data_IF_882514007908
#
_entry.id   IF_882514007908
#
_cell.length_a   1.000
_cell.length_b   1.000
_cell.length_c   1.000
_cell.angle_alpha   90.00
_cell.angle_beta   90.00
_cell.angle_gamma   90.00
#
_symmetry.space_group_name_H-M   'P 1'
#
loop_
_entity.id
_entity.type
_entity.pdbx_description
1 polymer ?
#
# COMPACT_ATOMS: atom_id res chain seq x y z
N UNK A 1 -25.43 -12.39 -27.24
CA UNK A 1 -26.65 -12.27 -26.61
C UNK A 1 -26.44 -12.83 -25.38
N UNK A 2 -26.78 -11.82 -24.09
CA UNK A 2 -27.34 -12.14 -22.60
C UNK A 2 -28.99 -11.82 -22.29
N UNK A 3 -29.25 -13.02 -22.06
CA UNK A 3 -30.60 -13.63 -21.79
C UNK A 3 -30.76 -13.11 -20.53
N UNK A 4 -31.43 -12.49 -20.23
CA UNK A 4 -31.94 -11.61 -18.93
C UNK A 4 -32.49 -12.56 -17.83
N UNK A 5 -32.07 -13.40 -17.07
CA UNK A 5 -32.54 -14.49 -16.15
C UNK A 5 -34.12 -13.85 -15.23
N UNK A 6 -35.39 -14.78 -15.43
CA UNK A 6 -36.39 -14.03 -14.94
C UNK A 6 -35.60 -14.34 -13.29
N UNK A 7 -36.20 -13.32 -12.20
CA UNK A 7 -36.19 -13.57 -10.87
C UNK A 7 -37.00 -15.04 -10.57
N UNK A 8 -37.80 -15.42 -10.29
CA UNK A 8 -38.14 -16.72 -9.89
C UNK A 8 -36.48 -17.87 -11.24
N UNK A 9 -36.30 -17.80 -11.59
CA UNK A 9 -35.37 -18.75 -11.83
C UNK A 9 -34.06 -18.47 -11.33
N UNK A 10 -33.63 -17.26 -10.95
CA UNK A 10 -32.54 -16.95 -10.09
C UNK A 10 -33.02 -17.24 -9.11
N UNK A 11 -33.93 -16.70 -8.33
CA UNK A 11 -34.17 -17.91 -6.87
C UNK A 11 -34.23 -19.37 -6.63
N UNK A 12 -34.58 -20.09 -7.85
CA UNK A 12 -34.67 -21.15 -7.76
C UNK A 12 -33.52 -21.87 -7.96
N UNK A 13 -32.58 -21.50 -8.72
CA UNK A 13 -31.02 -21.59 -8.56
C UNK A 13 -30.18 -21.48 -7.69
N UNK A 14 -30.19 -20.44 -6.92
CA UNK A 14 -29.87 -19.61 -5.48
C UNK A 14 -30.68 -20.79 -4.36
N UNK A 15 -31.77 -21.17 -4.42
CA UNK A 15 -32.42 -22.41 -3.04
C UNK A 15 -32.00 -23.00 -3.76
N UNK A 16 -31.08 -23.87 -4.45
CA UNK A 16 -30.44 -24.97 -5.14
C UNK A 16 -29.43 -25.70 -3.90
N UNK A 17 -28.92 -24.47 -3.31
CA UNK A 17 -27.87 -24.41 -2.20
C UNK A 17 -28.37 -24.54 -0.66
N UNK A 18 -29.53 -24.50 -0.46
CA UNK A 18 -30.20 -24.26 1.12
C UNK A 18 -30.60 -25.52 1.27
N UNK A 19 -29.77 -26.17 2.85
CA UNK A 19 -29.48 -27.12 3.43
C UNK A 19 -28.82 -28.17 2.46
N UNK A 20 -27.79 -27.28 1.88
CA UNK A 20 -27.10 -28.77 0.93
C UNK A 20 -25.91 -28.83 1.86
N UNK A 21 -25.55 -27.86 2.89
CA UNK A 21 -24.19 -28.36 3.68
C UNK A 21 -24.75 -29.16 5.27
N UNK A 22 -23.76 -29.72 5.02
CA UNK A 22 -23.41 -30.74 6.66
C UNK A 22 -23.65 -29.80 7.83
N UNK A 23 -24.65 -29.41 8.81
CA UNK A 23 -24.09 -28.85 9.46
C UNK A 23 -23.03 -29.43 10.79
N UNK A 24 -21.64 -28.30 11.70
CA UNK A 24 -20.77 -29.37 11.99
C UNK A 24 -19.82 -30.22 11.45
N UNK A 25 -19.96 -29.97 9.64
CA UNK A 25 -18.90 -30.70 8.92
C UNK A 25 -17.45 -30.47 9.11
N UNK A 26 -16.27 -31.31 9.64
CA UNK A 26 -15.15 -30.90 10.14
C UNK A 26 -13.96 -31.58 8.81
N UNK A 27 -14.59 -32.27 7.63
CA UNK A 27 -13.42 -32.87 6.53
C UNK A 27 -14.00 -34.01 5.86
N UNK A 28 -15.01 -34.56 6.17
CA UNK A 28 -14.95 -36.06 5.83
C UNK A 28 -16.46 -36.23 5.49
N UNK A 29 -17.20 -36.10 4.09
CA UNK A 29 -18.64 -36.93 3.52
C UNK A 29 -18.32 -38.06 3.43
N UNK A 30 -19.19 -38.78 3.33
CA UNK A 30 -18.76 -40.64 3.75
C UNK A 30 -19.97 -40.53 2.05
N UNK A 31 -19.36 -41.60 1.28
CA UNK A 31 -19.93 -41.60 -0.53
C UNK A 31 -19.45 -40.57 -1.19
N UNK A 32 -19.25 -39.22 -0.51
CA UNK A 32 -18.97 -38.05 -1.68
C UNK A 32 -17.99 -38.25 -2.82
N UNK A 33 -17.56 -39.16 -2.48
CA UNK A 33 -15.89 -39.66 -3.58
C UNK A 33 -16.43 -40.68 -4.83
N UNK A 34 -17.60 -41.52 -4.13
CA UNK A 34 -18.22 -42.26 -5.52
C UNK A 34 -19.62 -41.51 -6.44
N UNK A 35 -19.43 -40.18 -5.99
CA UNK A 35 -20.71 -39.00 -6.89
C UNK A 35 -19.40 -38.17 -7.24
N UNK A 36 -20.18 -38.41 -8.95
CA UNK A 36 -19.46 -37.61 -9.76
C UNK A 36 -20.63 -36.81 -10.99
N UNK A 37 -20.25 -35.67 -11.11
CA UNK A 37 -20.91 -35.10 -12.29
C UNK A 37 -22.03 -34.26 -11.67
N UNK A 38 -22.03 -33.86 -10.65
CA UNK A 38 -23.31 -32.82 -10.11
C UNK A 38 -22.21 -31.64 -8.84
N UNK A 39 -23.09 -31.18 -9.18
CA UNK A 39 -21.99 -29.83 -7.91
C UNK A 39 -22.26 -30.82 -6.43
N UNK A 40 -20.90 -29.93 -5.78
CA UNK A 40 -20.78 -30.79 -4.19
C UNK A 40 -22.22 -30.16 -3.41
N UNK A 41 -22.92 -29.05 -3.30
CA UNK A 41 -24.73 -28.92 -2.39
C UNK A 41 -25.42 -30.28 -2.74
N UNK A 42 -25.46 -30.31 -4.79
CA UNK A 42 -26.70 -31.51 -4.72
C UNK A 42 -25.95 -33.18 -4.03
N UNK A 43 -24.89 -33.55 -4.50
CA UNK A 43 -24.05 -34.56 -3.77
C UNK A 43 -24.31 -34.65 -2.78
N UNK A 44 -24.23 -33.82 -1.76
CA UNK A 44 -24.23 -33.65 -0.22
C UNK A 44 -25.77 -33.74 0.04
N UNK A 45 -26.46 -33.30 -0.54
CA UNK A 45 -28.11 -33.16 -0.45
C UNK A 45 -28.20 -34.30 -0.58
N UNK A 46 -28.25 -34.76 -1.64
CA UNK A 46 -28.80 -36.41 -1.99
C UNK A 46 -27.96 -37.84 -0.57
N UNK A 47 -26.85 -37.41 -0.28
CA UNK A 47 -26.25 -38.28 0.31
C UNK A 47 -26.95 -38.25 1.89
N UNK A 48 -27.00 -36.86 2.65
CA UNK A 48 -27.97 -36.86 3.82
C UNK A 48 -29.10 -37.23 3.44
N UNK A 49 -30.09 -37.13 2.29
CA UNK A 49 -30.99 -38.18 1.85
C UNK A 49 -31.22 -39.40 2.15
N UNK A 50 -29.76 -39.69 1.71
CA UNK A 50 -29.89 -41.57 1.87
C UNK A 50 -29.50 -42.11 3.16
N UNK A 51 -28.52 -41.31 3.60
CA UNK A 51 -28.22 -41.47 5.67
C UNK A 51 -29.68 -41.38 5.70
N UNK A 52 -30.40 -40.58 5.67
CA UNK A 52 -31.53 -40.48 6.94
C UNK A 52 -32.46 -41.14 6.18
N UNK A 53 -32.66 -41.56 5.31
CA UNK A 53 -33.42 -42.85 4.84
C UNK A 53 -32.84 -44.42 5.30
N UNK A 54 -31.85 -44.68 4.93
CA UNK A 54 -31.23 -45.90 6.05
C UNK A 54 -30.81 -45.58 7.41
N UNK A 55 -31.64 -44.54 8.02
CA UNK A 55 -31.57 -44.13 9.51
C UNK A 55 -30.18 -44.47 10.11
N UNK A 56 -29.20 -44.09 9.69
CA UNK A 56 -27.71 -43.81 9.98
C UNK A 56 -27.58 -42.72 10.67
N UNK A 57 -28.51 -41.29 10.17
CA UNK A 57 -28.58 -40.03 10.51
C UNK A 57 -29.24 -39.73 11.85
N UNK A 58 -30.55 -40.68 11.70
CA UNK A 58 -31.54 -41.01 12.71
C UNK A 58 -30.87 -41.07 14.38
N UNK A 59 -29.87 -42.35 14.26
CA UNK A 59 -29.06 -43.06 15.29
C UNK A 59 -28.20 -42.07 15.80
N UNK A 60 -27.89 -41.05 14.86
CA UNK A 60 -26.99 -39.67 15.69
C UNK A 60 -27.27 -38.55 15.49
N UNK A 61 -28.91 -37.94 14.88
CA UNK A 61 -29.64 -37.12 15.67
C UNK A 61 -29.99 -37.34 16.99
N UNK A 62 -30.18 -38.46 17.74
CA UNK A 62 -30.54 -38.63 18.78
C UNK A 62 -29.71 -39.19 19.84
N UNK A 63 -28.37 -38.85 19.07
CA UNK A 63 -27.28 -38.80 19.94
C UNK A 63 -26.51 -37.62 19.48
N UNK A 64 -26.72 -36.71 20.31
CA UNK A 64 -25.89 -35.34 20.77
C UNK A 64 -24.60 -35.33 20.19
N UNK A 65 -24.43 -34.87 19.23
CA UNK A 65 -22.62 -35.12 18.37
C UNK A 65 -21.74 -33.95 19.73
N UNK A 66 -21.30 -34.91 19.87
CA UNK A 66 -20.76 -34.34 21.28
C UNK A 66 -21.24 -33.80 22.44
N UNK A 67 -21.64 -34.48 23.07
CA UNK A 67 -22.47 -35.08 24.37
C UNK A 67 -21.47 -34.34 25.31
N UNK A 68 -20.50 -34.52 25.82
CA UNK A 68 -19.71 -34.00 26.40
C UNK A 68 -18.16 -33.55 25.48
N UNK A 69 -18.20 -32.09 25.81
CA UNK A 69 -16.59 -31.42 25.40
C UNK A 69 -15.87 -31.75 26.77
N UNK A 70 -14.88 -32.52 26.20
CA UNK A 70 -13.80 -32.84 27.65
C UNK A 70 -13.17 -31.58 27.81
N UNK A 71 -13.15 -30.22 27.23
CA UNK A 71 -12.54 -28.79 27.55
C UNK A 71 -13.78 -28.19 28.31
N UNK A 72 -15.22 -28.67 28.22
CA UNK A 72 -15.90 -28.13 29.13
C UNK A 72 -15.85 -28.37 30.79
N UNK A 73 -15.41 -29.70 30.75
CA UNK A 73 -15.36 -30.02 32.19
C UNK A 73 -13.92 -28.88 33.19
N UNK A 74 -13.13 -28.81 32.19
CA UNK A 74 -11.83 -28.27 32.68
C UNK A 74 -11.94 -26.92 32.59
N UNK A 75 -12.99 -26.24 32.18
CA UNK A 75 -13.54 -24.79 32.11
C UNK A 75 -14.18 -24.54 33.11
N UNK A 76 -15.35 -25.49 33.51
CA UNK A 76 -15.80 -25.03 34.59
C UNK A 76 -15.18 -25.22 35.85
N UNK A 77 -14.09 -26.30 36.31
CA UNK A 77 -13.05 -26.19 37.07
C UNK A 77 -11.99 -25.43 37.46
N UNK A 78 -12.15 -23.94 36.57
CA UNK A 78 -10.87 -23.12 36.16
C UNK A 78 -9.85 -23.26 36.13
N UNK A 79 -9.61 -24.12 35.41
CA UNK A 79 -7.98 -24.94 35.43
C UNK A 79 -7.84 -23.81 34.19
N UNK A 80 -8.59 -23.62 32.99
CA UNK A 80 -8.97 -22.82 31.70
C UNK A 80 -9.29 -21.74 32.29
N UNK A 81 -8.95 -20.37 32.06
CA UNK A 81 -9.62 -19.23 31.86
C UNK A 81 -10.23 -19.34 30.32
N UNK A 82 -11.48 -19.19 30.10
CA UNK A 82 -11.96 -18.97 28.62
C UNK A 82 -11.33 -17.44 28.55
N UNK A 83 -11.07 -17.23 27.27
CA UNK A 83 -10.65 -16.14 26.48
C UNK A 83 -11.44 -15.51 26.42
N UNK A 84 -11.35 -14.03 27.13
CA UNK A 84 -12.37 -12.92 26.99
C UNK A 84 -12.19 -12.72 25.79
N UNK A 85 -12.96 -13.13 24.56
CA UNK A 85 -13.43 -12.60 23.79
C UNK A 85 -13.98 -11.23 23.24
N UNK A 86 -13.09 -10.03 23.05
CA UNK A 86 -13.30 -8.48 22.99
C UNK A 86 -15.03 -8.81 22.14
N UNK A 87 -15.91 -7.55 22.54
CA UNK A 87 -17.35 -7.29 22.40
C UNK A 87 -17.31 -7.26 21.05
N UNK A 88 -18.01 -8.22 20.19
CA UNK A 88 -18.03 -8.57 18.95
C UNK A 88 -17.58 -9.58 18.25
N UNK A 89 -16.37 -10.71 18.76
CA UNK A 89 -16.09 -11.82 18.09
C UNK A 89 -17.35 -12.91 18.69
N UNK A 90 -18.22 -12.87 19.21
CA UNK A 90 -19.44 -13.47 19.92
C UNK A 90 -21.33 -13.21 19.02
N UNK A 91 -20.86 -12.65 17.60
CA UNK A 91 -22.12 -13.28 17.12
C UNK A 91 -21.96 -14.14 16.84
N UNK A 92 -22.91 -14.99 17.38
CA UNK A 92 -23.13 -16.64 18.01
C UNK A 92 -23.86 -16.77 16.80
N UNK A 93 -23.45 -17.77 15.94
CA UNK A 93 -24.06 -17.59 14.85
C UNK A 93 -25.36 -18.88 14.33
N UNK A 94 -26.16 -18.39 15.34
CA UNK A 94 -27.75 -18.76 15.20
C UNK A 94 -27.44 -17.54 14.04
N UNK A 95 -27.99 -17.85 12.53
CA UNK A 95 -28.15 -17.46 11.37
C UNK A 95 -29.82 -17.13 11.87
N UNK A 96 -30.09 -16.09 12.42
CA UNK A 96 -30.93 -15.49 13.06
C UNK A 96 -32.02 -15.55 11.60
N UNK A 97 -33.18 -16.25 11.65
CA UNK A 97 -34.51 -16.87 10.53
C UNK A 97 -34.61 -15.54 9.83
N UNK A 98 -34.56 -14.37 10.82
CA UNK A 98 -34.93 -12.97 10.13
C UNK A 98 -33.52 -12.43 9.85
N UNK A 99 -32.63 -12.58 9.80
CA UNK A 99 -30.88 -12.46 8.86
C UNK A 99 -30.61 -13.66 7.89
N UNK A 100 -31.79 -13.66 7.03
CA UNK A 100 -31.57 -14.47 5.71
C UNK A 100 -30.03 -14.21 5.16
N UNK A 101 -28.98 -15.26 4.99
CA UNK A 101 -28.12 -15.13 4.56
C UNK A 101 -27.99 -14.67 2.85
N UNK A 102 -27.74 -13.87 2.77
CA UNK A 102 -28.06 -13.41 0.88
C UNK A 102 -27.66 -15.21 0.63
N UNK A 103 -28.09 -15.21 -0.24
CA UNK A 103 -27.93 -16.33 -1.39
C UNK A 103 -26.42 -16.32 -2.07
N UNK A 104 -25.25 -16.71 -2.02
CA UNK A 104 -24.54 -16.30 -2.73
C UNK A 104 -24.07 -17.97 -3.85
N UNK A 105 -23.46 -17.62 -4.88
CA UNK A 105 -23.01 -18.21 -5.63
C UNK A 105 -21.65 -19.20 -5.38
N UNK A 106 -22.10 -20.41 -4.64
CA UNK A 106 -20.88 -21.01 -4.26
C UNK A 106 -19.51 -21.22 -4.98
N UNK A 107 -18.55 -21.01 -5.08
CA UNK A 107 -17.82 -21.21 -5.99
C UNK A 107 -17.37 -20.11 -7.18
N UNK A 108 -18.18 -18.87 -6.61
CA UNK A 108 -17.80 -17.79 -7.48
C UNK A 108 -16.29 -16.49 -6.70
N UNK A 109 -15.68 -16.78 -7.51
CA UNK A 109 -14.59 -15.99 -7.39
C UNK A 109 -14.03 -14.57 -7.87
N UNK A 110 -15.42 -14.31 -8.57
CA UNK A 110 -14.95 -12.96 -8.98
C UNK A 110 -15.18 -11.89 -7.97
N UNK A 111 -15.63 -10.38 -8.52
CA UNK A 111 -15.36 -9.16 -7.52
C UNK A 111 -16.62 -8.94 -6.87
N UNK A 112 -15.84 -8.80 -5.35
CA UNK A 112 -17.05 -8.51 -4.21
C UNK A 112 -16.35 -7.12 -4.16
N UNK A 113 -17.27 -5.80 -3.90
CA UNK A 113 -16.52 -4.17 -3.99
C UNK A 113 -16.20 -4.30 -2.45
N UNK A 114 -15.10 -3.97 -1.84
CA UNK A 114 -14.32 -3.61 -0.47
C UNK A 114 -14.51 -5.25 -0.11
N UNK A 115 -14.58 -5.80 -0.57
CA UNK A 115 -13.86 -7.26 0.04
C UNK A 115 -12.56 -7.27 -0.07
N UNK A 116 -11.48 -7.42 -0.74
CA UNK A 116 -10.12 -7.04 -1.32
C UNK A 116 -9.09 -6.67 -0.16
N UNK A 117 -10.03 -5.99 0.68
CA UNK A 117 -9.26 -5.51 2.10
C UNK A 117 -9.79 -6.01 3.50
N UNK A 118 -10.73 -6.62 3.36
CA UNK A 118 -10.79 -7.85 4.09
C UNK A 118 -10.25 -8.97 4.79
N UNK A 119 -9.73 -9.33 5.76
CA UNK A 119 -8.83 -10.65 5.88
C UNK A 119 -9.30 -11.28 7.13
N UNK A 120 -8.92 -12.11 7.49
CA UNK A 120 -9.03 -13.23 8.83
C UNK A 120 -10.70 -13.21 9.40
N UNK A 121 -11.38 -13.29 8.24
CA UNK A 121 -12.99 -13.65 8.66
C UNK A 121 -12.85 -14.61 7.60
N UNK A 122 -14.06 -15.55 7.67
CA UNK A 122 -14.61 -17.08 6.61
C UNK A 122 -15.25 -15.83 5.82
N UNK A 123 -15.18 -16.10 4.40
CA UNK A 123 -15.47 -16.21 3.26
C UNK A 123 -16.94 -15.37 3.18
N UNK A 124 -18.07 -15.77 3.69
CA UNK A 124 -19.17 -15.56 4.10
C UNK A 124 -19.18 -14.34 4.99
N UNK A 125 -18.75 -13.81 5.77
CA UNK A 125 -18.67 -13.32 6.73
C UNK A 125 -17.79 -11.90 5.90
N UNK A 126 -16.96 -11.89 5.58
CA UNK A 126 -16.05 -10.85 4.63
C UNK A 126 -17.40 -10.39 3.62
N UNK A 127 -17.95 -11.25 2.77
CA UNK A 127 -18.69 -10.62 1.32
C UNK A 127 -19.97 -10.32 2.59
N UNK A 128 -20.80 -10.36 3.03
CA UNK A 128 -21.54 -9.97 4.08
C UNK A 128 -21.66 -8.52 4.35
N UNK A 129 -20.24 -8.31 5.08
CA UNK A 129 -20.24 -7.14 5.16
C UNK A 129 -19.25 -6.09 4.48
N UNK A 130 -19.07 -6.93 3.02
CA UNK A 130 -18.61 -5.67 2.13
C UNK A 130 -20.21 -5.16 1.74
N UNK A 131 -21.03 -6.19 1.75
CA UNK A 131 -22.38 -5.97 0.83
C UNK A 131 -22.79 -4.97 1.54
N UNK A 132 -22.97 -4.94 2.72
CA UNK A 132 -23.49 -3.72 3.80
C UNK A 132 -23.02 -2.64 3.33
N UNK A 133 -21.29 -2.42 3.29
CA UNK A 133 -20.69 -1.39 3.87
C UNK A 133 -21.11 -0.69 1.98
N UNK A 134 -21.01 -1.46 0.90
CA UNK A 134 -21.34 -0.94 -0.17
C UNK A 134 -22.72 -0.11 -0.73
N UNK A 135 -23.84 -0.94 0.07
CA UNK A 135 -25.28 -0.76 0.35
C UNK A 135 -25.04 0.83 1.37
N UNK A 136 -25.00 0.68 1.95
CA UNK A 136 -24.70 1.89 3.31
C UNK A 136 -23.89 2.91 2.06
N UNK A 137 -22.67 3.13 1.34
CA UNK A 137 -22.18 3.68 0.47
C UNK A 137 -23.18 4.53 -0.46
N UNK A 138 -23.81 3.58 -0.92
CA UNK A 138 -24.42 3.59 -2.31
C UNK A 138 -25.54 4.37 -1.60
N UNK A 139 -26.36 4.50 -0.16
CA UNK A 139 -27.74 5.09 -0.18
C UNK A 139 -26.94 6.62 0.43
N UNK A 140 -25.87 6.54 1.28
CA UNK A 140 -25.35 7.79 1.41
C UNK A 140 -24.84 8.71 -0.11
N UNK A 141 -24.44 8.09 -0.68
CA UNK A 141 -24.11 9.02 -2.23
C UNK A 141 -25.53 9.51 -3.09
N UNK A 142 -26.37 8.29 -2.79
CA UNK A 142 -27.68 9.12 -3.50
C UNK A 142 -28.62 10.03 -2.30
N UNK A 143 -28.25 10.10 -1.00
CA UNK A 143 -28.62 11.85 -0.38
C UNK A 143 -27.75 12.05 -0.77
N UNK A 144 -26.29 12.52 -0.59
CA UNK A 144 -25.69 13.18 -1.27
C UNK A 144 -26.20 13.82 -2.63
N UNK A 145 -26.20 13.07 -3.47
CA UNK A 145 -26.36 13.49 -4.53
C UNK A 145 -28.00 14.28 -4.72
N UNK A 146 -29.09 13.92 -4.41
CA UNK A 146 -29.83 14.39 -3.31
C UNK A 146 -30.08 15.87 -2.99
N UNK A 147 -29.15 16.10 -2.09
CA UNK A 147 -29.25 17.43 -2.07
C UNK A 147 -28.48 17.90 -3.10
N UNK A 148 -27.50 17.72 -3.39
CA UNK A 148 -26.60 18.41 -4.66
C UNK A 148 -27.36 18.82 -5.88
N UNK A 149 -28.50 17.89 -6.15
CA UNK A 149 -28.96 18.47 -7.38
C UNK A 149 -29.98 19.78 -7.26
N UNK A 150 -30.49 20.20 -6.30
CA UNK A 150 -30.84 21.27 -6.22
C UNK A 150 -29.68 22.66 -6.33
N UNK A 151 -28.73 22.36 -5.45
CA UNK A 151 -27.56 23.68 -5.63
C UNK A 151 -26.77 23.96 -7.03
N UNK A 152 -27.01 22.17 -8.05
CA UNK A 152 -26.22 22.23 -9.34
C UNK A 152 -27.15 22.78 -9.70
N UNK A 153 -28.70 23.01 -9.89
CA UNK A 153 -29.48 23.59 -11.03
C UNK A 153 -29.28 25.35 -10.32
N UNK A 154 -29.04 25.76 -8.92
CA UNK A 154 -28.53 26.85 -8.70
C UNK A 154 -27.25 27.70 -9.32
N UNK A 155 -26.23 26.53 -9.00
CA UNK A 155 -25.04 26.92 -9.46
C UNK A 155 -24.71 27.07 -10.98
N UNK A 156 -25.58 26.26 -11.96
CA UNK A 156 -25.78 26.56 -13.06
C UNK A 156 -26.54 27.47 -13.50
N UNK A 157 -28.10 28.29 -12.75
CA UNK A 157 -28.63 29.81 -13.21
C UNK A 157 -27.33 30.68 -13.02
N UNK A 158 -26.54 30.80 -11.96
CA UNK A 158 -25.69 31.51 -11.48
C UNK A 158 -24.70 32.15 -12.84
N UNK A 159 -25.31 33.64 -12.72
CA UNK A 159 -24.54 34.16 -13.77
C UNK A 159 -22.23 33.72 -13.70
N UNK A 160 -21.86 33.78 -14.38
CA UNK A 160 -20.62 32.90 -14.65
C UNK A 160 -19.67 34.14 -14.49
N UNK A 161 -18.74 33.46 -13.16
CA UNK A 161 -17.77 34.84 -12.39
C UNK A 161 -16.97 35.26 -14.38
N UNK A 162 -17.31 36.39 -14.12
CA UNK A 162 -16.20 37.27 -15.22
C UNK A 162 -14.86 37.57 -14.94
N UNK A 163 -13.95 36.98 -15.24
CA UNK A 163 -12.43 37.21 -15.16
C UNK A 163 -11.77 38.49 -15.10
N UNK A 164 -11.50 38.67 -13.45
CA UNK A 164 -11.32 40.36 -13.39
C UNK A 164 -9.98 40.60 -14.11
N UNK A 165 -9.28 39.67 -14.35
CA UNK A 165 -8.07 40.08 -15.47
C UNK A 165 -8.59 39.88 -16.52
N UNK A 166 -7.48 40.61 -17.84
CA UNK A 166 -7.24 39.86 -18.96
C UNK A 166 -6.82 38.77 -19.38
N UNK A 167 -7.07 37.68 -19.98
CA UNK A 167 -6.32 36.48 -20.20
C UNK A 167 -4.65 36.89 -20.28
N UNK A 168 -4.32 38.10 -21.16
CA UNK A 168 -2.84 38.19 -21.13
C UNK A 168 -2.22 38.00 -20.35
N UNK A 169 -2.80 39.13 -18.80
CA UNK A 169 -2.15 39.55 -17.42
C UNK A 169 -2.02 38.08 -16.97
N UNK A 170 -3.11 37.18 -16.84
CA UNK A 170 -2.72 35.99 -16.46
C UNK A 170 -1.67 35.03 -16.89
N UNK A 171 -1.85 35.03 -17.99
CA UNK A 171 -0.85 34.06 -19.11
C UNK A 171 0.78 34.63 -18.15
N UNK A 172 0.92 36.33 -18.09
CA UNK A 172 2.20 36.86 -17.91
C UNK A 172 2.91 36.61 -16.44
N UNK A 173 1.41 37.06 -15.69
CA UNK A 173 2.07 36.04 -14.19
C UNK A 173 1.91 35.18 -13.98
N UNK A 174 0.96 33.61 -14.73
CA UNK A 174 1.74 32.55 -14.19
C UNK A 174 2.98 32.20 -15.13
N UNK A 175 3.30 32.83 -16.23
CA UNK A 175 4.94 33.02 -16.75
C UNK A 175 6.01 33.69 -16.19
N UNK A 176 5.71 34.61 -14.81
CA UNK A 176 6.92 34.67 -14.38
C UNK A 176 6.80 33.97 -13.12
N UNK A 177 5.41 33.78 -12.33
CA UNK A 177 5.47 32.47 -11.09
C UNK A 177 6.28 31.39 -11.51
N UNK A 178 6.21 31.08 -13.21
CA UNK A 178 6.80 29.72 -13.24
C UNK A 178 8.09 30.35 -13.20
N UNK A 179 8.99 31.32 -13.71
CA UNK A 179 10.22 31.61 -13.80
C UNK A 179 10.94 31.92 -12.78
N UNK A 180 10.45 32.98 -11.51
CA UNK A 180 10.24 33.32 -10.13
C UNK A 180 10.55 31.31 -9.75
N UNK A 181 10.22 30.57 -9.60
CA UNK A 181 10.24 29.55 -9.24
C UNK A 181 10.47 28.14 -10.01
N UNK A 182 11.61 28.72 -10.91
CA UNK A 182 12.58 27.59 -11.47
C UNK A 182 13.48 27.75 -10.70
N UNK A 183 13.37 26.05 -10.34
CA UNK A 183 14.74 25.54 -9.62
C UNK A 183 16.24 26.10 -10.29
N UNK A 184 16.55 26.89 -9.05
CA UNK A 184 17.83 27.31 -9.43
C UNK A 184 18.79 26.17 -8.89
N UNK A 185 20.32 25.61 -9.65
CA UNK A 185 20.86 24.88 -9.29
C UNK A 185 21.93 25.76 -8.15
N UNK A 186 21.45 25.27 -6.46
CA UNK A 186 22.32 26.22 -5.60
C UNK A 186 24.03 25.30 -5.71
N UNK A 187 24.64 26.48 -6.14
CA UNK A 187 26.02 25.96 -6.16
C UNK A 187 26.18 26.23 -4.36
N UNK A 188 26.60 24.87 -4.16
CA UNK A 188 26.95 24.35 -2.88
C UNK A 188 27.88 25.30 -2.12
N UNK A 189 28.05 25.95 -1.23
CA UNK A 189 28.60 26.65 -0.49
C UNK A 189 28.59 26.65 1.37
N UNK A 190 29.60 27.02 2.01
CA UNK A 190 29.70 27.37 2.93
C UNK A 190 28.15 28.32 3.49
N UNK A 191 27.79 29.24 2.93
CA UNK A 191 26.58 29.92 3.25
C UNK A 191 25.18 28.72 2.97
N UNK A 192 25.51 28.49 1.58
CA UNK A 192 24.34 27.56 1.45
C UNK A 192 24.91 25.99 1.73
N UNK A 193 24.81 25.40 2.68
CA UNK A 193 25.47 23.89 2.90
C UNK A 193 24.47 22.44 2.22
N UNK A 194 24.70 21.70 2.08
CA UNK A 194 23.85 20.76 1.24
C UNK A 194 22.69 20.50 2.39
N UNK A 195 21.22 19.70 2.32
CA UNK A 195 20.39 19.67 3.17
C UNK A 195 20.73 18.33 3.75
N UNK A 196 19.93 18.73 4.75
CA UNK A 196 19.98 17.33 5.78
C UNK A 196 19.53 16.25 5.28
N UNK A 197 20.46 15.01 4.83
CA UNK A 197 20.06 13.56 3.81
C UNK A 197 20.61 13.35 2.45
N UNK A 198 21.44 15.06 2.14
CA UNK A 198 22.34 14.75 0.92
C UNK A 198 23.26 13.53 1.60
N UNK A 199 23.36 12.34 0.81
CA UNK A 199 23.85 11.25 0.59
C UNK A 199 25.65 11.07 -0.10
N UNK A 200 25.91 12.80 -0.92
CA UNK A 200 26.90 12.56 -1.44
C UNK A 200 28.45 13.03 -0.51
N UNK A 201 29.41 13.28 -1.22
CA UNK A 201 30.67 13.93 -0.42
C UNK A 201 30.65 15.11 -0.02
N UNK A 202 31.14 15.75 0.98
CA UNK A 202 31.45 17.03 1.47
C UNK A 202 32.73 16.65 1.43
N UNK A 203 34.00 17.20 1.09
CA UNK A 203 35.29 17.08 1.53
C UNK A 203 35.47 17.85 2.52
N UNK A 204 36.74 17.23 3.44
CA UNK A 204 36.88 18.02 4.93
C UNK A 204 36.16 17.40 5.77
N UNK A 205 34.95 16.95 5.88
CA UNK A 205 33.65 16.66 6.72
C UNK A 205 34.36 15.13 7.36
N UNK A 206 34.94 14.36 6.35
CA UNK A 206 34.77 13.02 7.10
C UNK A 206 36.41 12.91 7.25
N UNK A 207 36.74 12.53 8.63
CA UNK A 207 37.83 12.37 9.45
C UNK A 207 38.48 13.63 9.75
N UNK A 208 38.10 14.89 9.91
CA UNK A 208 38.59 16.15 9.90
C UNK A 208 37.43 16.30 11.59
N UNK A 209 38.06 17.02 12.58
CA UNK A 209 37.74 17.27 13.99
C UNK A 209 36.38 18.27 13.23
N UNK A 210 36.40 19.08 12.30
CA UNK A 210 35.20 19.57 12.28
C UNK A 210 34.18 19.02 11.75
N UNK A 211 33.88 17.49 11.66
CA UNK A 211 32.84 17.01 12.09
C UNK A 211 32.47 15.82 13.27
N UNK A 212 33.16 16.20 14.32
CA UNK A 212 33.09 14.82 15.69
C UNK A 212 31.86 15.71 16.18
N UNK A 213 30.49 15.25 16.44
CA UNK A 213 29.52 15.52 17.38
C UNK A 213 28.79 17.25 17.28
N UNK A 214 28.88 16.90 15.98
CA UNK A 214 28.65 18.13 15.39
C UNK A 214 26.78 18.00 14.52
N UNK A 215 25.81 18.99 14.48
CA UNK A 215 24.85 18.60 13.37
C UNK A 215 25.23 18.88 12.11
N UNK A 216 24.60 18.01 10.94
CA UNK A 216 25.22 17.73 9.90
C UNK A 216 25.16 19.36 9.15
N UNK A 217 23.84 19.90 9.22
CA UNK A 217 24.43 21.46 8.16
C UNK A 217 25.53 21.83 9.21
N UNK A 218 26.21 21.90 10.59
CA UNK A 218 27.10 22.75 11.01
C UNK A 218 28.59 22.04 10.48
N UNK A 219 28.52 20.55 10.53
CA UNK A 219 29.91 20.10 9.75
C UNK A 219 29.67 20.42 8.72
N UNK A 220 28.70 20.49 7.13
CA UNK A 220 28.95 20.52 6.30
C UNK A 220 29.55 22.03 6.28
N UNK A 221 28.63 23.17 7.06
CA UNK A 221 29.54 24.30 6.86
C UNK A 221 31.23 24.55 7.10
N UNK A 222 31.69 23.73 7.75
CA UNK A 222 32.50 24.02 8.42
C UNK A 222 33.74 23.25 7.55
N UNK A 223 33.23 22.02 6.95
CA UNK A 223 33.90 21.63 5.95
C UNK A 223 34.11 22.54 4.66
N UNK A 224 33.13 23.13 3.94
CA UNK A 224 33.04 23.60 2.98
C UNK A 224 33.98 25.02 3.18
N UNK A 225 34.01 25.79 4.37
CA UNK A 225 34.85 26.84 5.00
C UNK A 225 36.09 26.70 4.78
N UNK A 226 36.85 25.23 5.37
CA UNK A 226 37.96 24.91 5.24
C UNK A 226 38.38 24.89 3.73
N UNK A 227 37.42 23.66 3.03
CA UNK A 227 37.91 23.65 2.11
C UNK A 227 38.39 25.16 1.12
N UNK A 228 37.54 26.02 1.35
CA UNK A 228 37.37 27.37 0.60
C UNK A 228 38.55 28.25 1.18
N UNK A 229 39.25 28.24 2.46
CA UNK A 229 40.49 28.78 3.09
C UNK A 229 41.28 27.82 2.36
N UNK A 230 41.57 26.57 2.09
CA UNK A 230 42.56 25.85 1.32
C UNK A 230 42.82 26.13 0.23
N UNK A 231 41.46 26.82 -0.64
CA UNK A 231 41.62 27.10 -2.13
C UNK A 231 42.14 28.34 -2.44
N UNK A 232 41.68 29.45 -1.60
CA UNK A 232 42.44 30.44 -1.20
C UNK A 232 44.21 30.59 -0.90
N UNK A 233 44.21 29.83 -0.02
CA UNK A 233 46.01 29.58 0.16
C UNK A 233 46.36 28.90 -1.15
N UNK A 234 46.10 27.89 -1.67
CA UNK A 234 46.84 27.75 -3.03
C UNK A 234 46.85 28.69 -3.98
N UNK A 235 45.66 29.35 -4.49
CA UNK A 235 45.74 30.57 -5.07
C UNK A 235 46.67 31.09 -4.88
N UNK A 236 46.54 31.93 -3.80
CA UNK A 236 47.46 32.67 -3.21
C UNK A 236 49.26 32.24 -3.29
N UNK A 237 49.39 30.62 -2.93
CA UNK A 237 50.92 30.22 -3.55
C UNK A 237 51.28 30.23 -4.66
N UNK A 238 50.16 29.96 -6.27
CA UNK A 238 50.09 29.72 -7.15
C UNK A 238 50.48 31.39 -7.60
N UNK A 239 50.09 32.65 -7.15
CA UNK A 239 50.22 33.74 -7.51
C UNK A 239 52.05 33.96 -7.06
N UNK A 240 52.52 34.04 -6.13
CA UNK A 240 53.45 33.60 -5.55
C UNK A 240 54.29 33.16 -6.52
N UNK A 241 54.47 31.49 -6.38
CA UNK A 241 55.35 31.28 -7.50
C UNK A 241 55.10 32.00 -8.85
N UNK A 242 54.11 32.44 -8.97
CA UNK A 242 53.90 32.67 -10.71
C UNK A 242 54.98 34.22 -10.49
N UNK A 243 54.89 35.00 -9.73
CA UNK A 243 55.90 36.28 -9.59
C UNK A 243 57.70 35.88 -9.32
N UNK A 244 57.65 35.00 -8.35
CA UNK A 244 59.01 34.63 -8.19
C UNK A 244 59.48 33.89 -9.69
N UNK A 245 58.83 32.91 -10.47
CA UNK A 245 59.34 32.67 -12.14
C UNK A 245 59.53 33.51 -12.71
N UNK A 246 58.63 34.72 -12.71
CA UNK A 246 58.67 36.06 -13.34
C UNK A 246 60.16 36.58 -12.96
N UNK A 247 60.50 37.23 -11.72
CA UNK A 247 61.73 37.52 -11.05
C UNK A 247 62.71 36.83 -11.05
N UNK A 248 63.11 35.76 -11.39
CA UNK A 248 63.95 34.64 -11.75
C UNK A 248 64.60 35.37 -13.14
N UNK A 249 65.88 35.93 -13.36
CA UNK A 249 66.43 35.64 -15.28
C UNK A 249 66.57 34.25 -15.29
N UNK A 250 66.22 33.98 -16.51
CA UNK A 250 66.06 32.05 -16.93
C UNK A 250 67.77 32.69 -17.44
N UNK A 251 68.67 31.45 -16.74
CA UNK A 251 69.69 31.48 -16.99
C UNK A 251 69.76 30.46 -18.54
N UNK A 252 70.75 30.77 -19.68
CA UNK A 252 70.87 30.03 -20.74
C UNK A 252 71.58 28.77 -19.93
N UNK A 253 71.05 27.84 -20.26
CA UNK A 253 72.20 26.36 -20.24
C UNK A 253 72.86 26.68 -21.47
N UNK A 254 73.88 26.87 -21.53
CA UNK A 254 75.14 26.86 -22.77
C UNK A 254 76.04 25.65 -23.07
N UNK A 255 75.56 24.57 -23.65
CA UNK A 255 75.89 23.49 -23.94
C UNK A 255 76.45 23.64 -25.21
N UNK A 256 78.11 24.08 -25.35
CA UNK A 256 78.98 24.16 -26.60
C UNK A 256 79.86 22.97 -26.14
N UNK A 257 79.43 21.75 -27.19
CA UNK A 257 80.85 20.78 -26.92
C UNK A 257 81.77 21.22 -27.90
N UNK A 258 83.05 20.59 -27.74
CA UNK A 258 83.77 19.60 -28.52
C UNK A 258 83.92 18.31 -27.58
N UNK A 259 84.79 17.20 -28.50
CA UNK A 259 85.34 15.99 -27.65
C UNK A 259 84.32 14.53 -28.16
N UNK A 260 84.19 14.29 -29.16
CA UNK A 260 84.03 12.83 -29.73
C UNK A 260 84.81 12.42 -30.76
N UNK A 261 85.91 11.39 -30.29
CA UNK A 261 86.72 10.56 -31.40
C UNK A 261 85.98 9.29 -30.80
N UNK A 262 86.39 8.38 -32.12
CA UNK A 262 86.03 6.88 -32.27
C UNK A 262 84.72 6.42 -33.06
N UNK A 263 84.58 6.05 -34.00
CA UNK A 263 83.95 4.87 -34.86
C UNK A 263 84.71 3.69 -34.62
N UNK A 264 83.84 2.79 -34.81
CA UNK A 264 84.06 1.34 -34.89
C UNK A 264 85.01 0.45 -33.94
N UNK A 265 84.21 -0.68 -34.07
CA UNK A 265 84.04 -1.94 -34.53
C UNK A 265 82.78 -2.67 -33.44
#
# INVERSE_FOLDING_TARGET
MFVDLTRPERDDFLSQTTGCLIPGYTGHCPTLKFKIGKRYGANTQEIMKDLSDRGVLKRHAAEEYRQTDPLQAMLTNGQFSVIEHAKGQTRDLKVDSANRCRRYILGYTGYIPGMHFRYGMSFRRAADASVDDFSRRMSQEASRRALETPLRARSRSAPRLVSIRARDQVKSSLDQYCQHNKFQDAHISPEFPPIAGYTGHIPRVKGSEASLSQRYHTAAKRGLTLLRQEQEKWRGLSHVNTSVQCALPSRPFNCRSPGCPYTAH
#
